data_IF_750933855735
#
_entry.id   IF_750933855735
#
_cell.length_a   1.000
_cell.length_b   1.000
_cell.length_c   1.000
_cell.angle_alpha   90.00
_cell.angle_beta   90.00
_cell.angle_gamma   90.00
#
_symmetry.space_group_name_H-M   'P 1'
#
loop_
_entity.id
_entity.type
_entity.pdbx_description
1 polymer ?
#
# COMPACT_ATOMS: atom_id res chain seq x y z
N UNK A 1 48.19 -3.28 12.77
CA UNK A 1 46.69 -3.82 12.12
C UNK A 1 45.67 -2.75 11.92
N UNK A 2 45.49 -2.56 10.71
CA UNK A 2 44.87 -1.50 10.24
C UNK A 2 43.39 -2.05 9.54
N UNK A 3 42.97 -3.15 10.50
CA UNK A 3 41.63 -4.11 10.16
C UNK A 3 40.87 -2.43 9.61
N UNK A 4 40.54 -2.63 8.05
CA UNK A 4 39.98 -1.81 7.23
C UNK A 4 38.15 -2.48 7.90
N UNK A 5 37.59 -0.99 8.41
CA UNK A 5 36.34 -1.36 8.82
C UNK A 5 35.71 -1.18 6.74
N UNK A 6 35.34 -2.63 6.45
CA UNK A 6 34.16 -2.86 5.55
C UNK A 6 33.27 -1.65 5.62
N UNK A 7 33.21 -0.81 5.02
CA UNK A 7 32.09 -0.14 5.05
C UNK A 7 30.93 -0.58 4.06
N UNK A 8 30.30 -1.66 4.87
CA UNK A 8 29.07 -2.35 4.60
C UNK A 8 28.58 -1.00 3.23
N UNK A 9 28.31 -2.21 2.35
CA UNK A 9 27.87 -1.00 1.14
C UNK A 9 26.41 -0.24 2.13
N UNK A 10 26.35 0.66 2.09
CA UNK A 10 25.32 1.82 2.20
C UNK A 10 24.17 1.28 1.28
N UNK A 11 23.30 0.12 2.14
CA UNK A 11 21.74 -0.11 1.83
C UNK A 11 21.01 1.44 1.06
N UNK A 12 21.43 1.49 -0.46
CA UNK A 12 20.74 2.84 -0.82
C UNK A 12 19.16 2.41 -0.78
N UNK A 13 18.87 3.26 0.76
CA UNK A 13 17.44 2.98 1.16
C UNK A 13 17.11 3.93 -0.12
N UNK A 14 15.68 3.17 -0.79
CA UNK A 14 15.52 4.29 -2.07
C UNK A 14 14.35 5.27 -1.30
N UNK A 15 15.42 6.16 -1.76
CA UNK A 15 15.25 7.69 -1.16
C UNK A 15 13.71 7.82 -1.83
N UNK A 16 13.22 7.51 -2.91
CA UNK A 16 11.85 7.55 -3.69
C UNK A 16 11.11 6.78 -2.80
N UNK A 17 11.14 5.96 -2.06
CA UNK A 17 10.23 4.67 -1.21
C UNK A 17 9.37 5.30 -0.32
N UNK A 18 9.98 6.21 0.57
CA UNK A 18 9.63 6.69 1.66
C UNK A 18 8.01 7.74 1.42
N UNK A 19 8.36 8.79 0.27
CA UNK A 19 7.16 8.99 -0.08
C UNK A 19 6.15 8.68 -0.92
N UNK A 20 6.46 7.37 -1.48
CA UNK A 20 5.68 6.54 -2.35
C UNK A 20 4.82 5.48 -1.57
N UNK A 21 5.48 4.95 -0.39
CA UNK A 21 5.34 4.05 0.26
C UNK A 21 3.60 4.64 1.22
N UNK A 22 3.93 5.75 1.44
CA UNK A 22 2.85 6.88 2.18
C UNK A 22 1.52 6.76 1.28
N UNK A 23 1.35 7.33 0.04
CA UNK A 23 0.08 7.16 -1.03
C UNK A 23 0.32 5.25 -1.74
N UNK A 24 0.84 4.46 -1.41
CA UNK A 24 0.81 2.93 -1.79
C UNK A 24 -0.02 2.29 -0.49
N UNK A 25 0.39 2.89 0.88
CA UNK A 25 -0.63 2.37 2.24
C UNK A 25 -1.96 2.34 2.10
N UNK A 26 -2.32 4.08 1.72
CA UNK A 26 -3.64 3.90 1.16
C UNK A 26 -4.13 2.92 -0.49
N UNK A 27 -2.81 2.79 -1.11
CA UNK A 27 -3.44 2.53 -2.46
C UNK A 27 -3.91 3.05 -3.26
N UNK A 28 -3.51 3.12 -4.78
CA UNK A 28 -4.39 3.71 -6.11
C UNK A 28 -5.66 3.22 -5.76
N UNK A 29 -5.90 1.97 -5.72
CA UNK A 29 -7.50 1.26 -5.76
C UNK A 29 -8.20 1.50 -4.75
N UNK A 30 -7.81 2.07 -3.47
CA UNK A 30 -8.62 2.15 -2.34
C UNK A 30 -9.07 3.72 -2.39
N UNK A 31 -8.22 4.70 -2.95
CA UNK A 31 -8.54 5.93 -3.70
C UNK A 31 -9.57 5.65 -4.56
N UNK A 32 -10.00 5.19 -5.70
CA UNK A 32 -10.73 5.21 -7.05
C UNK A 32 -11.82 4.46 -6.02
N UNK A 33 -11.61 3.22 -5.04
CA UNK A 33 -12.91 2.78 -4.77
C UNK A 33 -13.82 3.93 -3.06
N UNK A 34 -13.08 4.79 -3.03
CA UNK A 34 -13.85 5.76 -2.27
C UNK A 34 -14.27 7.06 -3.28
N UNK A 35 -13.60 7.24 -3.87
CA UNK A 35 -13.83 7.90 -4.95
C UNK A 35 -15.56 7.59 -5.70
N UNK A 36 -15.53 6.42 -6.32
CA UNK A 36 -17.00 5.69 -6.63
C UNK A 36 -17.73 5.55 -5.73
N UNK A 37 -17.74 5.36 -4.20
CA UNK A 37 -18.43 5.46 -2.93
C UNK A 37 -19.05 6.60 -3.07
N UNK A 38 -18.37 7.03 -2.33
CA UNK A 38 -18.68 8.63 -2.33
C UNK A 38 -19.65 9.69 -3.35
N UNK A 39 -19.12 9.19 -4.60
CA UNK A 39 -20.58 9.06 -5.68
C UNK A 39 -21.58 8.23 -6.18
N UNK A 40 -21.67 7.40 -5.06
CA UNK A 40 -22.41 6.24 -4.93
C UNK A 40 -23.64 6.96 -4.16
N UNK A 41 -23.11 7.11 -3.09
CA UNK A 41 -24.11 7.33 -1.79
C UNK A 41 -23.89 9.05 -1.60
N UNK A 42 -24.94 9.81 -2.14
CA UNK A 42 -25.22 11.81 -1.84
C UNK A 42 -25.62 11.71 -0.97
N UNK A 43 -26.68 10.66 -0.31
CA UNK A 43 -27.17 11.07 1.17
C UNK A 43 -26.38 10.91 1.99
N UNK A 44 -27.37 11.27 3.86
CA UNK A 44 -26.42 11.81 4.25
C UNK A 44 -26.13 10.17 5.30
N UNK A 45 -26.85 9.64 5.32
CA UNK A 45 -26.43 8.80 5.97
C UNK A 45 -25.44 7.51 5.02
N UNK A 46 -25.39 7.52 3.93
CA UNK A 46 -24.66 6.83 3.05
C UNK A 46 -23.19 7.64 3.16
N UNK A 47 -22.71 9.18 2.78
CA UNK A 47 -21.55 9.57 3.65
C UNK A 47 -21.17 8.45 4.70
N UNK A 48 -21.94 9.35 5.67
CA UNK A 48 -21.43 8.61 6.61
C UNK A 48 -20.73 7.20 6.86
N UNK A 49 -21.51 6.70 6.48
CA UNK A 49 -21.11 5.20 6.44
C UNK A 49 -19.72 5.07 5.73
N UNK A 50 -19.62 5.67 4.54
CA UNK A 50 -18.15 6.01 3.99
C UNK A 50 -16.94 6.42 5.14
N UNK A 51 -17.27 7.42 5.77
CA UNK A 51 -16.87 8.09 6.38
C UNK A 51 -16.01 7.41 7.59
N UNK A 52 -17.00 6.30 8.64
CA UNK A 52 -16.94 6.07 9.48
C UNK A 52 -15.76 4.39 8.76
N UNK A 53 -16.33 3.77 7.29
CA UNK A 53 -15.34 3.27 7.03
C UNK A 53 -14.05 3.42 6.83
N UNK A 54 -13.73 4.49 6.61
CA UNK A 54 -12.41 5.01 6.24
C UNK A 54 -11.85 5.18 7.44
N UNK A 55 -12.39 5.65 8.91
CA UNK A 55 -11.82 5.79 10.16
C UNK A 55 -11.41 4.44 10.49
N UNK A 56 -12.59 3.20 10.33
CA UNK A 56 -12.45 1.92 11.09
C UNK A 56 -10.89 1.40 10.36
N UNK A 57 -10.57 1.81 8.98
CA UNK A 57 -9.40 1.46 7.97
C UNK A 57 -7.68 2.04 8.77
N UNK A 58 -8.22 3.42 8.68
CA UNK A 58 -7.39 4.38 9.46
C UNK A 58 -6.75 3.68 11.01
N UNK A 59 -7.51 3.52 11.77
CA UNK A 59 -7.52 2.91 13.08
C UNK A 59 -6.63 1.43 12.89
N UNK A 60 -7.18 0.29 12.05
CA UNK A 60 -6.56 -0.71 11.84
C UNK A 60 -5.39 -0.77 11.30
N UNK A 61 -4.71 0.01 10.06
CA UNK A 61 -3.91 0.07 9.79
C UNK A 61 -2.76 0.97 10.98
N UNK A 62 -3.21 2.35 11.83
CA UNK A 62 -2.38 2.98 12.85
C UNK A 62 -1.99 1.79 14.03
N UNK A 63 -2.92 0.81 14.39
CA UNK A 63 -2.31 -0.14 15.60
C UNK A 63 -1.84 -1.49 14.71
N UNK A 64 -1.69 -1.51 13.55
CA UNK A 64 -0.62 -2.54 13.14
C UNK A 64 0.90 -2.16 12.88
N UNK A 65 1.19 -0.14 12.38
CA UNK A 65 2.05 0.49 12.88
C UNK A 65 2.42 0.12 14.24
N UNK A 66 1.58 0.70 14.97
CA UNK A 66 2.09 0.45 16.53
C UNK A 66 2.97 -1.00 16.96
N UNK A 67 2.02 -1.93 16.34
CA UNK A 67 2.85 -3.01 16.39
C UNK A 67 3.91 -3.36 15.44
N UNK A 68 4.29 -2.46 14.74
CA UNK A 68 4.79 -3.12 13.78
C UNK A 68 6.20 -3.51 14.25
N UNK A 69 7.04 -3.33 15.12
CA UNK A 69 7.71 -3.45 15.28
C UNK A 69 8.20 -5.12 16.48
N UNK A 70 6.90 -5.69 16.77
CA UNK A 70 6.45 -6.74 17.56
C UNK A 70 6.25 -7.90 16.29
N UNK A 71 5.28 -7.54 14.94
CA UNK A 71 5.23 -8.34 14.09
C UNK A 71 6.58 -8.52 13.22
N UNK A 72 7.76 -7.61 13.13
CA UNK A 72 8.63 -7.46 12.59
C UNK A 72 9.93 -8.85 13.01
N UNK A 73 9.54 -8.74 14.90
CA UNK A 73 10.38 -9.87 15.54
C UNK A 73 9.83 -10.88 15.31
N UNK A 74 8.37 -11.47 15.21
CA UNK A 74 7.77 -12.76 14.59
C UNK A 74 8.14 -13.19 13.37
N UNK A 75 8.21 -12.51 12.56
CA UNK A 75 8.69 -12.78 10.77
C UNK A 75 9.98 -13.12 10.92
N UNK A 76 10.30 -14.06 10.21
CA UNK A 76 11.40 -14.65 9.30
C UNK A 76 12.31 -14.00 8.70
N UNK A 77 13.26 -13.70 8.44
CA UNK A 77 13.94 -12.78 7.35
C UNK A 77 13.24 -13.64 5.59
N UNK A 78 12.83 -14.61 5.78
CA UNK A 78 12.57 -15.63 4.24
C UNK A 78 11.44 -14.97 4.09
N UNK A 79 10.14 -15.38 5.06
CA UNK A 79 8.83 -14.69 5.67
C UNK A 79 8.77 -13.61 4.74
N UNK A 80 9.43 -12.22 5.16
CA UNK A 80 9.93 -10.99 4.96
C UNK A 80 9.86 -10.98 3.16
N UNK A 81 11.22 -11.67 2.70
CA UNK A 81 11.53 -11.69 1.61
C UNK A 81 10.42 -12.09 0.77
N UNK A 82 9.74 -12.96 0.86
CA UNK A 82 8.61 -13.83 0.20
C UNK A 82 7.51 -12.63 -0.06
N UNK A 83 7.03 -12.12 1.36
CA UNK A 83 6.22 -11.35 0.69
C UNK A 83 6.35 -10.12 0.28
N UNK A 84 7.43 -9.35 0.46
CA UNK A 84 7.78 -8.12 -0.68
C UNK A 84 7.88 -8.54 -1.71
N UNK A 85 8.51 -9.86 -2.13
CA UNK A 85 8.21 -10.27 -3.81
C UNK A 85 6.70 -10.66 -4.24
N UNK A 86 5.98 -11.32 -3.36
CA UNK A 86 4.38 -11.60 -3.50
C UNK A 86 3.54 -10.12 -3.68
N UNK A 87 3.88 -9.66 -2.67
CA UNK A 87 3.08 -7.94 -2.79
C UNK A 87 3.39 -7.25 -4.08
N UNK A 88 4.52 -7.17 -4.46
CA UNK A 88 5.44 -6.53 -5.34
C UNK A 88 4.59 -7.33 -6.62
N UNK A 89 4.41 -9.09 -6.70
CA UNK A 89 3.84 -9.51 -7.94
C UNK A 89 1.86 -9.20 -8.32
N UNK A 90 1.84 -9.09 -6.82
CA UNK A 90 0.27 -8.73 -6.93
C UNK A 90 0.30 -7.13 -7.52
N UNK A 91 0.86 -5.95 -6.95
CA UNK A 91 1.03 -4.75 -7.40
C UNK A 91 0.75 -4.70 -8.56
N UNK A 92 1.86 -5.76 -9.56
CA UNK A 92 2.04 -5.05 -10.99
C UNK A 92 0.70 -5.77 -11.59
N UNK A 93 0.34 -6.79 -11.20
CA UNK A 93 -0.83 -7.74 -11.82
C UNK A 93 -2.21 -6.62 -11.54
N UNK A 94 -2.58 -6.34 -10.63
CA UNK A 94 -3.45 -4.83 -10.04
C UNK A 94 -3.23 -3.70 -10.78
N UNK A 95 -2.01 -3.50 -11.14
CA UNK A 95 -1.45 -2.44 -11.80
C UNK A 95 -2.02 -2.83 -13.57
N UNK A 96 -1.94 -3.71 -14.00
CA UNK A 96 -2.19 -4.58 -15.72
C UNK A 96 -3.13 -4.08 -15.33
N UNK A 97 -4.00 -4.55 -14.63
CA UNK A 97 -5.64 -4.78 -14.84
C UNK A 97 -6.16 -3.23 -14.75
N UNK A 98 -5.70 -2.19 -13.81
CA UNK A 98 -6.47 -0.83 -14.40
C UNK A 98 -5.76 -0.04 -15.65
N UNK A 99 -4.76 -0.93 -16.41
CA UNK A 99 -4.30 -0.19 -17.72
C UNK A 99 -5.54 -0.87 -18.24
N UNK A 100 -5.35 -2.18 -18.29
CA UNK A 100 -6.44 -3.12 -19.08
C UNK A 100 -7.73 -2.34 -18.84
N UNK A 101 -8.20 -1.94 -18.13
CA UNK A 101 -9.78 -1.70 -17.35
C UNK A 101 -9.78 0.03 -18.03
N UNK A 102 -8.98 0.82 -18.27
CA UNK A 102 -9.14 1.57 -18.75
C UNK A 102 -8.88 1.96 -20.43
N UNK A 103 -8.07 0.90 -20.71
CA UNK A 103 -8.34 0.51 -22.15
C UNK A 103 -9.87 0.17 -22.81
N UNK A 104 -10.35 -0.61 -21.97
CA UNK A 104 -11.51 -1.26 -22.40
C UNK A 104 -12.45 -0.33 -22.21
N UNK A 105 -12.88 1.00 -21.39
CA UNK A 105 -13.87 1.76 -21.10
C UNK A 105 -13.34 3.18 -22.20
N UNK A 106 -12.33 3.42 -23.06
CA UNK A 106 -12.03 4.14 -23.74
C UNK A 106 -12.53 3.65 -25.21
N UNK A 107 -12.07 2.33 -25.49
CA UNK A 107 -12.47 1.44 -26.96
C UNK A 107 -14.01 1.02 -26.87
N UNK A 108 -14.39 0.88 -25.95
CA UNK A 108 -16.38 1.23 -25.59
C UNK A 108 -17.14 2.32 -25.99
N UNK A 109 -16.64 3.43 -25.79
CA UNK A 109 -16.36 4.90 -26.36
C UNK A 109 -16.45 4.96 -27.73
#
# INVERSE_FOLDING_TARGET
>A
MLRGEEIAPADTANIALVPLATPLLAGPGAIAAVMVLTKRYEDAPGRLGVLLGIIAVVVVVAVGLMLAAQIARLLRPSVIQLLTRVLGLLLSAIAVQFIVDAVKIIAVR
#
